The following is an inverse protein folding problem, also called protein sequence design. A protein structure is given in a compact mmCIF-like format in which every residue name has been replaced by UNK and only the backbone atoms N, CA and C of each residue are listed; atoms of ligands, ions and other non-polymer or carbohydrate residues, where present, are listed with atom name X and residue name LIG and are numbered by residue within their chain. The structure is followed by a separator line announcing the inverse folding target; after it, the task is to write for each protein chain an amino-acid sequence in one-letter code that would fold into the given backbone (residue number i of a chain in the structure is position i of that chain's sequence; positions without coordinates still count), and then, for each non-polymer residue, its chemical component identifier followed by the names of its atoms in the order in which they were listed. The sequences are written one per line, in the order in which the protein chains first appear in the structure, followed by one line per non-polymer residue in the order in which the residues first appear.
data_IF_231028679056
#
_entry.id   IF_231028679056
#
_cell.length_a   1.000
_cell.length_b   1.000
_cell.length_c   1.000
_cell.angle_alpha   90.00
_cell.angle_beta   90.00
_cell.angle_gamma   90.00
#
_symmetry.space_group_name_H-M   'P 1'
#
loop_
_entity.id
_entity.type
_entity.pdbx_description
1 polymer ?
#
# COMPACT_ATOMS: atom_id res chain seq x y z
N UNK A 1 20.89 -7.81 -11.52
CA UNK A 1 19.49 -7.62 -12.24
C UNK A 1 18.79 -6.45 -11.86
N UNK A 2 18.12 -5.94 -12.82
CA UNK A 2 17.24 -4.89 -12.31
C UNK A 2 16.05 -5.20 -11.19
N UNK A 3 15.78 -4.46 -10.72
CA UNK A 3 14.22 -4.24 -9.63
C UNK A 3 13.25 -4.25 -10.58
N UNK A 4 11.99 -5.02 -10.24
CA UNK A 4 10.70 -4.91 -11.24
C UNK A 4 10.11 -3.57 -10.62
N UNK A 5 9.59 -3.13 -12.00
CA UNK A 5 9.16 -1.61 -11.41
C UNK A 5 7.78 -1.87 -11.00
N UNK A 6 6.84 -1.49 -10.39
CA UNK A 6 5.32 -0.89 -9.77
C UNK A 6 4.61 -0.87 -10.80
N UNK A 7 5.00 -0.43 -12.13
CA UNK A 7 4.19 -0.39 -13.30
C UNK A 7 3.96 -1.41 -13.58
N UNK A 8 2.39 -1.74 -13.59
CA UNK A 8 1.79 -2.74 -14.10
C UNK A 8 2.40 -4.28 -13.39
N UNK A 9 3.03 -3.95 -11.89
CA UNK A 9 3.53 -5.41 -10.69
C UNK A 9 3.01 -4.40 -9.48
N UNK A 10 2.03 -4.50 -9.29
CA UNK A 10 1.32 -4.10 -7.65
C UNK A 10 2.09 -5.26 -6.59
N UNK A 11 1.86 -5.01 -5.52
CA UNK A 11 2.36 -5.72 -4.28
C UNK A 11 1.65 -6.19 -3.28
N UNK A 12 0.82 -6.64 -3.46
CA UNK A 12 -0.63 -7.61 -2.97
C UNK A 12 -0.43 -8.64 -2.17
N UNK A 13 -0.88 -8.29 -0.51
CA UNK A 13 -0.63 -9.01 1.05
C UNK A 13 -2.10 -9.13 1.34
N UNK A 14 -2.40 -10.17 2.00
CA UNK A 14 -3.60 -10.52 2.04
C UNK A 14 -3.64 -10.71 3.91
N UNK A 15 -4.13 -10.05 4.66
CA UNK A 15 -3.92 -10.33 6.14
C UNK A 15 -5.41 -9.70 7.12
N UNK A 16 -5.43 -10.44 8.29
CA UNK A 16 -6.72 -10.41 9.04
C UNK A 16 -7.11 -8.85 10.20
N UNK A 17 -7.56 -8.53 10.20
CA UNK A 17 -8.05 -7.84 11.16
C UNK A 17 -8.39 -8.51 12.51
N UNK A 18 -8.07 -8.12 13.68
CA UNK A 18 -8.26 -8.64 14.83
C UNK A 18 -9.96 -8.96 15.07
N UNK A 19 -10.77 -8.57 14.44
CA UNK A 19 -12.33 -8.38 14.19
C UNK A 19 -12.44 -9.44 13.26
N UNK A 20 -11.66 -10.09 12.52
CA UNK A 20 -12.26 -11.26 11.33
C UNK A 20 -12.12 -10.66 10.29
N UNK A 21 -12.29 -9.12 9.80
CA UNK A 21 -12.13 -9.30 8.03
C UNK A 21 -11.02 -9.27 7.71
N UNK A 22 -11.08 -9.86 6.79
CA UNK A 22 -10.07 -9.76 5.47
C UNK A 22 -9.59 -8.57 5.09
N UNK A 23 -8.39 -8.33 4.94
CA UNK A 23 -7.70 -6.88 4.65
C UNK A 23 -6.95 -7.15 2.90
N UNK A 24 -6.83 -6.75 1.99
CA UNK A 24 -6.08 -6.44 0.87
C UNK A 24 -4.98 -5.23 1.32
N UNK A 25 -4.12 -5.34 1.54
CA UNK A 25 -2.96 -4.23 1.25
C UNK A 25 -2.36 -4.28 -0.09
N UNK A 26 -2.43 -3.45 -0.80
CA UNK A 26 -1.96 -3.30 -2.05
C UNK A 26 -1.25 -1.90 -1.78
N UNK A 27 0.02 -1.95 -2.75
CA UNK A 27 0.73 -0.99 -2.88
C UNK A 27 1.00 -1.09 -4.43
N UNK A 28 1.24 0.09 -4.95
CA UNK A 28 1.51 0.11 -6.81
C UNK A 28 1.01 1.46 -7.10
N UNK A 29 1.67 1.80 -8.50
CA UNK A 29 0.82 2.70 -8.75
C UNK A 29 -0.55 2.49 -9.70
N UNK A 30 -1.51 3.31 -9.40
CA UNK A 30 -3.21 3.16 -10.01
C UNK A 30 -3.29 3.15 -11.60
N UNK A 31 -3.76 1.98 -12.28
CA UNK A 31 -3.56 2.28 -13.87
C UNK A 31 -4.89 3.54 -14.08
N UNK A 32 -5.66 3.71 -13.49
CA UNK A 32 -6.65 4.74 -13.75
C UNK A 32 -6.46 5.93 -14.75
N UNK A 33 -6.73 6.17 -15.60
CA UNK A 33 -7.06 6.87 -16.95
C UNK A 33 -7.30 8.53 -16.56
N UNK A 34 -7.78 8.20 -15.04
CA UNK A 34 -8.24 9.78 -14.64
C UNK A 34 -6.97 11.05 -14.29
N UNK A 35 -5.33 9.92 -13.56
CA UNK A 35 -4.73 10.13 -13.25
C UNK A 35 -3.78 11.33 -14.02
N UNK A 36 -3.64 12.31 -13.60
CA UNK A 36 -2.81 13.69 -14.73
C UNK A 36 -1.26 12.83 -14.75
N UNK A 37 -0.59 13.22 -15.72
CA UNK A 37 -0.02 12.74 -16.57
C UNK A 37 1.68 12.74 -15.06
N UNK A 38 1.54 13.61 -14.39
CA UNK A 38 2.87 13.97 -13.37
C UNK A 38 2.31 13.18 -12.28
N UNK A 39 1.78 12.29 -12.62
CA UNK A 39 1.23 11.01 -10.72
C UNK A 39 1.38 9.83 -11.75
N UNK A 40 1.83 9.75 -12.81
CA UNK A 40 1.60 8.58 -13.45
C UNK A 40 2.98 7.25 -12.53
N UNK A 41 3.53 8.03 -11.80
CA UNK A 41 5.06 7.40 -11.40
C UNK A 41 4.53 7.44 -9.49
N UNK A 42 3.77 8.00 -9.00
CA UNK A 42 2.94 7.97 -7.53
C UNK A 42 2.72 6.35 -7.08
N UNK A 43 3.43 6.09 -6.21
CA UNK A 43 3.22 5.18 -5.69
C UNK A 43 1.83 5.20 -4.24
N UNK A 44 1.17 4.49 -4.50
CA UNK A 44 -0.15 4.66 -3.51
C UNK A 44 -0.44 3.11 -3.04
N UNK A 45 -0.74 3.53 -1.56
CA UNK A 45 -0.71 2.42 -0.38
C UNK A 45 -2.31 2.07 -0.40
N UNK A 46 -2.95 1.25 -0.52
CA UNK A 46 -4.27 1.02 -0.23
C UNK A 46 -4.96 -0.13 0.54
N UNK A 47 -5.56 -0.26 1.32
CA UNK A 47 -6.21 -1.35 1.93
C UNK A 47 -7.64 -1.52 1.36
N UNK A 48 -8.04 -2.63 1.31
CA UNK A 48 -9.23 -2.73 0.33
C UNK A 48 -9.99 -4.24 1.24
N UNK A 49 -11.38 -3.87 1.20
CA UNK A 49 -11.90 -4.80 2.01
C UNK A 49 -12.89 -5.62 1.05
N UNK A 50 -13.48 -6.33 0.57
CA UNK A 50 -14.00 -7.20 -0.36
C UNK A 50 -14.00 -5.85 -1.61
N UNK A 51 -15.19 -5.43 -2.00
CA UNK A 51 -15.89 -4.63 -2.84
C UNK A 51 -14.97 -2.97 -2.77
N UNK A 52 -14.71 -2.91 -1.24
CA UNK A 52 -14.45 -1.26 -1.18
C UNK A 52 -13.04 -1.20 -0.82
N UNK A 53 -12.66 0.43 -0.51
CA UNK A 53 -11.57 1.12 -0.32
C UNK A 53 -11.53 1.43 1.10
N UNK A 54 -10.87 1.08 1.83
CA UNK A 54 -10.73 1.53 3.38
C UNK A 54 -10.46 2.71 3.28
N UNK A 55 -8.82 2.55 2.71
CA UNK A 55 -8.17 3.48 2.85
C UNK A 55 -6.94 3.91 1.82
N UNK A 56 -6.76 5.41 1.44
CA UNK A 56 -5.78 5.87 0.59
C UNK A 56 -4.73 6.65 0.76
N UNK A 57 -3.32 5.79 0.75
CA UNK A 57 -2.41 6.66 1.12
C UNK A 57 -1.33 6.70 -0.22
N UNK A 58 -0.80 8.31 -0.41
CA UNK A 58 0.04 8.41 -1.25
C UNK A 58 1.22 8.23 -0.51
N UNK A 59 2.26 7.35 -1.54
CA UNK A 59 3.93 7.33 -0.66
C UNK A 59 4.88 8.36 -1.29
N UNK A 60 5.90 8.64 -1.04
CA UNK A 60 7.04 8.98 -1.27
C UNK A 60 7.76 7.92 -2.35
N UNK A 61 7.52 6.84 -2.78
CA UNK A 61 8.04 5.60 -3.39
C UNK A 61 8.43 6.44 -4.63
N UNK A 62 8.98 5.99 -5.76
CA UNK A 62 8.96 5.80 -7.17
C UNK A 62 9.14 4.57 -7.66
N UNK A 63 8.58 4.39 -8.82
CA UNK A 63 7.89 3.08 -9.75
C UNK A 63 9.18 2.11 -9.14
N UNK A 64 10.15 2.19 -9.01
CA UNK A 64 11.40 1.60 -9.48
C UNK A 64 11.50 0.76 -7.37
N UNK A 65 11.45 1.44 -7.11
CA UNK A 65 11.69 1.21 -5.16
C UNK A 65 10.45 0.01 -4.47
N UNK A 66 10.78 -1.03 -5.72
CA UNK A 66 10.05 -2.24 -5.13
C UNK A 66 10.29 -3.17 -3.77
N UNK A 67 11.44 -2.90 -3.78
CA UNK A 67 11.83 -3.67 -2.33
C UNK A 67 11.29 -2.71 -1.29
N UNK A 68 11.41 -1.39 -1.19
CA UNK A 68 10.56 -0.70 -0.28
C UNK A 68 9.36 -0.65 0.16
N UNK A 69 8.87 -0.82 -1.03
CA UNK A 69 7.63 -0.92 -1.47
C UNK A 69 6.88 -2.28 -0.57
N UNK A 70 7.45 -3.36 -1.32
CA UNK A 70 7.08 -5.00 -0.16
C UNK A 70 7.57 -4.60 0.97
N UNK A 71 8.34 -4.10 2.13
CA UNK A 71 8.71 -3.56 2.76
C UNK A 71 7.44 -3.11 3.70
N UNK A 72 6.92 -2.13 3.10
CA UNK A 72 5.71 -0.86 3.69
C UNK A 72 4.81 -1.92 3.64
N UNK A 73 4.62 -3.07 2.62
CA UNK A 73 3.24 -4.19 2.68
C UNK A 73 3.30 -4.85 3.81
N UNK A 74 4.70 -5.16 4.00
CA UNK A 74 4.96 -6.43 5.05
C UNK A 74 4.66 -5.54 6.19
N UNK A 75 4.95 -4.72 6.66
CA UNK A 75 5.01 -3.65 7.70
C UNK A 75 3.44 -3.70 8.28
N UNK A 76 2.49 -3.04 7.52
CA UNK A 76 1.30 -2.71 7.47
C UNK A 76 0.47 -3.57 7.44
N UNK A 77 0.71 -5.21 7.04
CA UNK A 77 -0.07 -6.15 7.01
C UNK A 77 0.35 -6.87 8.59
N UNK A 78 1.34 -6.54 8.94
CA UNK A 78 1.40 -7.36 10.29
C UNK A 78 0.68 -6.42 11.05
N UNK A 79 1.13 -5.29 11.00
CA UNK A 79 0.44 -3.96 12.19
C UNK A 79 -0.76 -4.56 12.12
N UNK A 80 -1.39 -4.52 11.30
CA UNK A 80 -3.10 -4.78 10.76
C UNK A 80 -3.55 -5.92 11.38
N UNK A 81 -2.38 -6.93 11.23
CA UNK A 81 -2.75 -8.77 11.81
C UNK A 81 -2.91 -8.27 13.63
N UNK A 82 -1.62 -7.89 14.28
CA UNK A 82 -1.68 -7.64 15.17
C UNK A 82 -2.25 -6.72 16.25
N UNK A 83 -3.14 -5.54 15.73
CA UNK A 83 -4.28 -4.71 15.89
C UNK A 83 -2.89 -3.42 16.39
N UNK A 84 -1.81 -3.48 15.96
CA UNK A 84 -1.04 -2.08 16.67
C UNK A 84 -1.38 -1.16 15.63
N UNK A 85 -1.52 -1.44 14.23
CA UNK A 85 -1.56 -0.24 13.32
C UNK A 85 -3.45 -0.62 13.07
N UNK A 86 -4.25 0.77 13.31
CA UNK A 86 -5.69 1.15 12.73
C UNK A 86 -5.87 0.90 11.05
N UNK A 87 -6.98 0.87 10.72
CA UNK A 87 -6.90 0.98 9.13
C UNK A 87 -7.66 2.25 8.94
N UNK A 88 -6.41 3.04 8.80
CA UNK A 88 -7.33 4.55 9.02
C UNK A 88 -5.68 4.83 8.02
N UNK A 89 -6.37 5.94 7.29
CA UNK A 89 -5.45 6.93 6.21
C UNK A 89 -4.33 7.33 7.17
N UNK A 90 -4.58 7.90 8.31
CA UNK A 90 -3.49 8.37 8.97
C UNK A 90 -2.55 7.98 9.78
N UNK A 91 -3.29 6.51 10.31
CA UNK A 91 -2.23 5.34 10.97
C UNK A 91 -1.12 4.94 9.92
N UNK A 92 -1.95 4.72 8.69
CA UNK A 92 -0.73 4.31 7.63
C UNK A 92 -0.12 5.22 7.50
N UNK A 93 -0.12 6.73 6.78
CA UNK A 93 0.65 7.37 6.44
C UNK A 93 1.73 7.68 7.81
N UNK A 94 1.61 7.74 8.78
CA UNK A 94 2.22 7.81 9.84
C UNK A 94 3.56 6.68 10.04
N UNK A 95 2.82 5.25 9.68
CA UNK A 95 3.87 4.55 9.53
C UNK A 95 4.63 4.52 8.23
N UNK A 96 3.87 5.10 6.84
CA UNK A 96 4.76 5.32 5.74
C UNK A 96 6.17 6.28 6.25
N UNK A 97 5.81 7.55 6.97
CA UNK A 97 6.62 8.28 7.28
C UNK A 97 8.10 7.75 7.72
N UNK A 98 7.58 6.73 8.76
CA UNK A 98 8.65 6.01 9.92
C UNK A 98 9.65 5.25 9.21
N UNK A 99 8.90 4.71 8.32
CA UNK A 99 9.77 3.49 7.40
C UNK A 99 10.48 4.06 5.93
N UNK A 100 9.97 5.47 5.16
CA UNK A 100 9.88 5.66 4.02
C UNK A 100 11.23 6.94 4.83
#
# INVERSE_FOLDING_TARGET
MAGVSLHGNSIHETTRLPDGREVVVWVGIPEDSYVADKDLNTVVLELRVGHGVLAVVTTILDADQETEARHLADRVAEGLRSGELEPHASALERLSDEIL
#
